data_IF_486950860418
#
_entry.id   IF_486950860418
#
_cell.length_a   1.000
_cell.length_b   1.000
_cell.length_c   1.000
_cell.angle_alpha   90.00
_cell.angle_beta   90.00
_cell.angle_gamma   90.00
#
_symmetry.space_group_name_H-M   'P 1'
#
loop_
_entity.id
_entity.type
_entity.pdbx_description
1 polymer ?
#
# COMPACT_ATOMS: atom_id res chain seq x y z
N UNK A 1 11.09 18.13 -18.65
CA UNK A 1 9.83 17.29 -19.01
C UNK A 1 8.78 17.37 -18.91
N UNK A 2 7.63 17.96 -18.87
CA UNK A 2 6.61 17.65 -18.65
C UNK A 2 5.97 16.85 -18.22
N UNK A 3 6.27 15.98 -18.79
CA UNK A 3 5.33 15.02 -19.07
C UNK A 3 4.60 14.63 -17.48
N UNK A 4 3.04 14.70 -17.15
CA UNK A 4 2.45 13.80 -16.19
C UNK A 4 1.63 12.81 -16.51
N UNK A 5 2.58 11.84 -15.51
CA UNK A 5 2.13 10.53 -16.18
C UNK A 5 1.26 10.13 -14.91
N UNK A 6 -0.04 9.98 -14.52
CA UNK A 6 -0.71 9.77 -14.26
C UNK A 6 -1.34 8.55 -14.10
N UNK A 7 -0.75 7.91 -12.78
CA UNK A 7 -1.00 6.55 -12.51
C UNK A 7 -1.76 6.27 -11.17
N UNK A 8 -3.01 6.19 -11.29
CA UNK A 8 -3.86 6.67 -9.94
C UNK A 8 -3.69 5.39 -9.19
N UNK A 9 -3.62 5.74 -7.99
CA UNK A 9 -3.68 4.71 -6.55
C UNK A 9 -4.95 3.99 -6.15
N UNK A 10 -4.62 2.96 -5.98
CA UNK A 10 -5.77 2.50 -5.59
C UNK A 10 -6.02 1.71 -4.41
N UNK A 11 -6.84 2.05 -3.20
CA UNK A 11 -7.03 1.67 -2.21
C UNK A 11 -8.17 0.10 -2.02
N UNK A 12 -8.21 -0.40 -1.79
CA UNK A 12 -9.42 -1.54 -1.18
C UNK A 12 -10.02 -1.39 -0.73
N UNK A 13 -11.33 -2.18 -0.25
CA UNK A 13 -12.01 -1.78 0.78
C UNK A 13 -11.56 -2.78 2.00
N UNK A 14 -12.13 -1.30 3.29
CA UNK A 14 -11.65 -2.05 4.53
C UNK A 14 -9.84 -1.91 4.93
N UNK A 15 -9.77 -1.18 3.80
CA UNK A 15 -8.00 -1.19 4.06
C UNK A 15 -7.60 -0.01 4.77
N UNK A 16 -6.34 -0.49 6.07
CA UNK A 16 -6.01 0.81 6.85
C UNK A 16 -4.63 1.62 7.03
N UNK A 17 -4.65 2.52 6.85
CA UNK A 17 -3.08 2.93 6.37
C UNK A 17 -2.99 3.77 8.14
N UNK A 18 -1.62 3.45 8.08
CA UNK A 18 -0.73 4.18 9.36
C UNK A 18 -0.44 5.34 9.52
N UNK A 19 0.16 6.52 10.08
CA UNK A 19 0.28 7.37 9.70
C UNK A 19 1.52 7.60 8.82
N UNK A 20 1.60 8.58 8.07
CA UNK A 20 3.14 8.83 6.85
C UNK A 20 3.09 7.65 5.87
N UNK A 21 2.11 7.40 5.97
CA UNK A 21 2.12 5.85 4.94
C UNK A 21 2.28 7.14 3.22
N UNK A 22 3.49 6.06 2.99
CA UNK A 22 3.69 6.24 1.10
C UNK A 22 3.21 5.93 0.23
N UNK A 23 2.55 5.94 -0.66
CA UNK A 23 1.88 4.97 -1.90
C UNK A 23 2.52 5.73 -3.33
N UNK A 24 3.12 5.47 -3.87
CA UNK A 24 3.69 5.31 -5.24
C UNK A 24 2.01 5.47 -5.97
N UNK A 25 3.16 6.27 -7.17
CA UNK A 25 1.41 5.65 -8.01
C UNK A 25 1.51 4.81 -8.94
N UNK A 26 0.43 4.26 -9.13
CA UNK A 26 0.34 3.50 -9.54
C UNK A 26 0.47 1.88 -8.96
N UNK A 27 0.30 2.28 -7.78
CA UNK A 27 0.15 0.90 -6.73
C UNK A 27 -1.16 1.01 -6.75
N UNK A 28 -1.88 -0.46 -6.39
CA UNK A 28 -2.94 -1.06 -5.74
C UNK A 28 -2.47 -1.53 -4.08
N UNK A 29 -3.65 -1.50 -3.91
CA UNK A 29 -3.57 -2.03 -2.32
C UNK A 29 -4.91 -2.77 -2.41
N UNK A 30 -4.58 -4.10 -2.20
CA UNK A 30 -6.01 -4.91 -2.14
C UNK A 30 -6.40 -4.99 -0.95
N UNK A 31 -7.71 -5.37 -0.95
CA UNK A 31 -8.97 -4.92 0.53
C UNK A 31 -8.32 -5.71 1.32
N UNK A 32 -9.05 -5.50 2.21
CA UNK A 32 -8.73 -5.39 4.26
C UNK A 32 -7.00 -5.46 4.05
N UNK A 33 -6.17 -4.59 3.84
CA UNK A 33 -4.79 -4.92 4.34
C UNK A 33 -4.56 -3.53 5.01
N UNK A 34 -3.47 -3.98 6.05
CA UNK A 34 -3.17 -2.88 6.86
C UNK A 34 -1.36 -2.57 6.73
N UNK A 35 -1.32 -1.08 6.65
CA UNK A 35 -0.20 0.02 5.88
C UNK A 35 0.53 0.25 7.56
N UNK A 36 1.47 -0.16 8.00
CA UNK A 36 2.42 0.18 9.48
C UNK A 36 2.53 2.04 9.13
N UNK A 37 2.67 2.52 10.25
CA UNK A 37 2.88 4.07 10.11
C UNK A 37 4.28 4.07 9.39
N UNK A 38 4.24 5.11 8.46
CA UNK A 38 5.73 5.55 8.10
C UNK A 38 6.10 4.46 6.85
N UNK A 39 5.52 3.27 6.69
CA UNK A 39 5.61 2.75 5.17
C UNK A 39 5.59 3.42 3.96
N UNK A 40 6.73 2.64 2.92
CA UNK A 40 6.73 3.21 1.40
C UNK A 40 6.42 2.14 0.84
N UNK A 41 5.12 2.37 0.33
CA UNK A 41 4.41 1.49 -0.70
C UNK A 41 4.77 1.20 -2.58
N UNK A 42 5.71 0.40 -2.64
CA UNK A 42 6.75 0.92 -3.72
C UNK A 42 5.67 -0.02 -4.65
N UNK A 43 5.45 -1.18 -4.64
CA UNK A 43 4.46 -2.10 -5.34
C UNK A 43 3.22 -2.97 -5.04
N UNK A 44 2.00 -3.10 -5.43
CA UNK A 44 0.92 -3.53 -5.39
C UNK A 44 0.65 -4.50 -3.84
N UNK A 45 0.19 -4.54 -3.43
CA UNK A 45 -0.13 -5.09 -1.89
C UNK A 45 -1.05 -6.22 -2.20
N UNK A 46 -1.05 -7.09 -1.84
CA UNK A 46 -2.18 -8.47 -2.11
C UNK A 46 -2.87 -8.49 -1.13
N UNK A 47 -4.24 -8.81 -1.26
CA UNK A 47 -5.08 -8.59 -0.30
C UNK A 47 -5.13 -9.35 1.17
N UNK A 48 -5.73 -8.35 2.25
CA UNK A 48 -5.60 -8.72 3.71
C UNK A 48 -3.99 -9.22 4.40
N UNK A 49 -2.85 -8.83 4.38
CA UNK A 49 -2.28 -8.44 4.29
C UNK A 49 -1.52 -7.01 5.21
N UNK A 50 -0.59 -7.47 6.39
CA UNK A 50 0.33 -6.35 6.89
C UNK A 50 1.54 -6.33 6.41
N UNK A 51 1.90 -4.76 6.15
CA UNK A 51 2.82 -4.57 4.94
C UNK A 51 3.68 -3.70 6.02
N UNK A 52 4.60 -3.46 6.07
CA UNK A 52 5.67 -2.54 7.13
C UNK A 52 7.11 -2.22 6.19
N UNK A 53 7.38 -1.02 6.63
CA UNK A 53 8.77 -1.14 6.19
C UNK A 53 9.35 0.05 5.01
N UNK A 54 10.33 0.30 4.81
CA UNK A 54 11.01 0.95 3.63
C UNK A 54 11.80 0.20 2.71
N UNK A 55 11.57 -0.32 1.58
CA UNK A 55 10.63 -0.21 1.16
C UNK A 55 9.37 -1.56 1.89
N UNK A 56 8.16 -1.28 1.46
CA UNK A 56 6.74 -1.55 2.11
C UNK A 56 7.00 -3.60 1.93
N UNK A 57 7.04 -4.18 3.24
CA UNK A 57 6.78 -5.76 2.72
C UNK A 57 6.04 -6.76 3.65
N UNK A 58 5.26 -7.65 2.99
CA UNK A 58 4.06 -8.63 3.64
C UNK A 58 4.95 -8.65 4.94
N UNK A 59 4.48 -8.75 5.89
CA UNK A 59 4.66 -9.31 6.96
C UNK A 59 3.69 -10.29 7.54
N UNK A 60 3.13 -10.37 7.62
CA UNK A 60 2.29 -11.43 7.64
C UNK A 60 0.51 -11.35 7.33
N UNK A 61 -0.17 -12.53 7.12
CA UNK A 61 -1.42 -12.45 6.70
C UNK A 61 -2.68 -11.98 7.68
N UNK A 62 -3.33 -11.36 7.29
CA UNK A 62 -4.85 -11.07 8.53
C UNK A 62 -5.96 -12.02 8.01
N UNK A 63 -5.60 -12.68 6.64
CA UNK A 63 -7.35 -13.22 6.73
C UNK A 63 -6.90 -14.34 7.18
N UNK A 64 -7.90 -15.16 7.03
CA UNK A 64 -8.02 -16.79 7.61
C UNK A 64 -7.29 -17.64 6.62
#
# INVERSE_FOLDING_TARGET
AGENIEAPIVIGDGSWLGQNVSVIAGVTIGAGCMIAAGAVVVSDCEPNGLYAGVPARRIKDLGE
#
